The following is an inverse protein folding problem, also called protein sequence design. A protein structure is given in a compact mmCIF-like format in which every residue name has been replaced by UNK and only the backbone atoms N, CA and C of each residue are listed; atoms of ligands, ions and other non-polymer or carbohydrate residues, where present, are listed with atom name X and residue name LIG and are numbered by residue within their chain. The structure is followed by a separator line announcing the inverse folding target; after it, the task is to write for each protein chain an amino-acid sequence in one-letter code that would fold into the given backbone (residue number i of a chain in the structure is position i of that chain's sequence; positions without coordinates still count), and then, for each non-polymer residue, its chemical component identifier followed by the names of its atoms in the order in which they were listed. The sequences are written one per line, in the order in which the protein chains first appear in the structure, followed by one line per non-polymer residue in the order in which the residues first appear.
data_IF_149061224605
#
_entry.id   IF_149061224605
#
_cell.length_a   1.000
_cell.length_b   1.000
_cell.length_c   1.000
_cell.angle_alpha   90.00
_cell.angle_beta   90.00
_cell.angle_gamma   90.00
#
_symmetry.space_group_name_H-M   'P 1'
#
loop_
_entity.id
_entity.type
_entity.pdbx_description
1 polymer ?
#
# COMPACT_ATOMS: atom_id res chain seq x y z
N UNK A 1 5.83 -11.12 24.28
CA UNK A 1 4.82 -11.42 22.73
C UNK A 1 5.29 -12.24 22.26
N UNK A 2 4.68 -13.39 22.00
CA UNK A 2 5.37 -14.63 20.55
C UNK A 2 5.56 -13.93 19.57
N UNK A 3 7.34 -14.34 19.42
CA UNK A 3 7.77 -13.82 17.75
C UNK A 3 7.35 -14.21 16.74
N UNK A 4 6.39 -13.56 16.15
CA UNK A 4 5.88 -14.12 14.73
C UNK A 4 6.70 -14.14 13.91
N UNK A 5 6.32 -15.79 13.12
CA UNK A 5 7.41 -16.01 12.48
C UNK A 5 7.89 -15.22 11.43
N UNK A 6 9.39 -15.19 10.66
CA UNK A 6 9.14 -14.53 9.44
C UNK A 6 9.17 -15.40 8.10
N UNK A 7 8.33 -14.61 7.19
CA UNK A 7 7.89 -15.38 6.38
C UNK A 7 8.80 -15.98 5.15
N UNK A 8 8.62 -17.27 5.01
CA UNK A 8 10.27 -18.16 4.35
C UNK A 8 9.42 -19.44 3.81
N UNK A 9 9.64 -19.26 2.46
CA UNK A 9 9.88 -20.64 1.91
C UNK A 9 8.15 -20.55 1.10
N UNK A 10 7.44 -19.10 1.04
CA UNK A 10 6.44 -19.22 0.23
C UNK A 10 6.56 -18.72 -1.00
N UNK A 11 5.18 -18.71 -1.71
CA UNK A 11 5.14 -18.20 -3.38
C UNK A 11 4.18 -16.60 -3.10
N UNK A 12 4.93 -15.82 -3.21
CA UNK A 12 4.47 -14.40 -3.10
C UNK A 12 4.15 -13.50 -4.42
N UNK A 13 2.79 -12.94 -4.74
CA UNK A 13 2.95 -12.11 -5.67
C UNK A 13 2.67 -10.66 -5.07
N UNK A 14 3.70 -9.82 -5.36
CA UNK A 14 3.34 -8.04 -5.07
C UNK A 14 3.18 -7.12 -6.07
N UNK A 15 2.17 -6.70 -5.84
CA UNK A 15 1.76 -5.91 -6.99
C UNK A 15 2.08 -4.50 -6.92
N UNK A 16 2.18 -3.71 -7.83
CA UNK A 16 3.38 -2.19 -7.75
C UNK A 16 4.19 -2.61 -7.13
N UNK A 17 5.35 -3.41 -8.01
CA UNK A 17 6.41 -3.34 -7.03
C UNK A 17 7.60 -2.25 -7.54
N UNK A 18 7.25 -1.86 -8.44
CA UNK A 18 7.71 -0.40 -8.91
C UNK A 18 7.53 0.60 -8.04
N UNK A 19 6.41 1.03 -6.78
CA UNK A 19 6.29 1.86 -5.86
C UNK A 19 7.56 1.53 -5.11
N UNK A 20 7.44 2.96 -4.29
CA UNK A 20 8.25 2.98 -3.43
C UNK A 20 8.40 2.01 -1.84
N UNK A 21 7.17 1.61 -1.42
CA UNK A 21 6.30 0.43 -0.51
C UNK A 21 6.52 -0.94 -1.22
N UNK A 22 6.38 -1.44 -2.38
CA UNK A 22 6.64 -2.55 -2.69
C UNK A 22 7.35 -3.32 -3.28
N UNK A 23 8.29 -2.52 -3.74
CA UNK A 23 9.61 -2.20 -4.01
C UNK A 23 10.47 -3.09 -2.97
N UNK A 24 11.22 -1.94 -2.29
CA UNK A 24 11.94 -2.76 -1.10
C UNK A 24 11.03 -3.79 -0.07
N UNK A 25 9.94 -3.88 -0.14
CA UNK A 25 9.50 -5.38 0.47
C UNK A 25 9.85 -6.32 -0.14
N UNK A 26 9.51 -6.91 -1.93
CA UNK A 26 9.98 -7.59 -2.83
C UNK A 26 11.26 -8.04 -2.70
N UNK A 27 12.00 -7.09 -2.34
CA UNK A 27 12.94 -7.03 -2.22
C UNK A 27 14.09 -8.15 -1.06
N UNK A 28 13.10 -7.56 -0.14
CA UNK A 28 13.56 -8.21 1.30
C UNK A 28 12.82 -9.44 1.56
N UNK A 29 11.62 -9.92 0.83
CA UNK A 29 10.83 -11.19 0.84
C UNK A 29 11.79 -12.41 0.17
N UNK A 30 12.37 -11.93 -0.94
CA UNK A 30 13.25 -12.68 -1.86
C UNK A 30 14.23 -12.69 -0.80
N UNK A 31 15.10 -11.79 -0.20
CA UNK A 31 16.31 -12.25 -0.08
C UNK A 31 16.01 -12.69 1.67
N UNK A 32 15.13 -13.01 1.95
CA UNK A 32 14.41 -13.88 3.15
C UNK A 32 14.06 -15.62 2.52
N UNK A 33 14.12 -16.16 1.52
CA UNK A 33 14.43 -17.20 0.27
C UNK A 33 13.08 -17.54 0.22
N UNK A 34 11.71 -16.39 -0.22
CA UNK A 34 10.96 -17.00 -0.36
C UNK A 34 10.96 -16.93 -2.19
N UNK A 35 10.16 -17.24 -3.31
CA UNK A 35 9.77 -17.48 -3.95
C UNK A 35 9.17 -15.62 -4.45
N UNK A 36 9.15 -14.95 -5.05
CA UNK A 36 8.77 -13.61 -4.84
C UNK A 36 8.81 -12.99 -7.06
N UNK A 37 7.12 -13.16 -6.69
CA UNK A 37 7.12 -12.20 -8.55
C UNK A 37 6.54 -11.15 -8.02
N UNK A 38 6.96 -9.77 -8.54
CA UNK A 38 6.89 -8.60 -8.45
C UNK A 38 6.38 -8.71 -9.56
N UNK A 39 4.68 -7.60 -9.78
CA UNK A 39 3.74 -7.10 -10.37
C UNK A 39 3.52 -6.05 -10.82
N UNK A 40 4.11 -5.92 -12.13
CA UNK A 40 3.74 -3.93 -12.56
C UNK A 40 3.10 -3.89 -14.25
N UNK A 41 2.62 -2.95 -14.21
CA UNK A 41 2.50 -2.72 -16.08
C UNK A 41 3.44 -3.63 -16.93
N UNK A 42 4.88 -3.49 -16.32
CA UNK A 42 6.52 -3.60 -17.33
C UNK A 42 6.24 -2.90 -18.79
N UNK A 43 5.92 -1.69 -19.52
CA UNK A 43 5.85 -1.19 -20.71
C UNK A 43 7.27 -1.72 -21.53
N UNK A 44 8.13 -1.35 -20.51
CA UNK A 44 9.84 -1.84 -21.30
C UNK A 44 10.03 -2.74 -20.61
N UNK A 45 10.26 -4.00 -21.13
CA UNK A 45 11.32 -5.45 -21.14
C UNK A 45 12.34 -4.52 -20.15
N UNK A 46 13.35 -4.08 -20.34
CA UNK A 46 14.47 -3.14 -19.94
C UNK A 46 13.97 -2.85 -18.55
N UNK A 47 12.65 -2.92 -18.20
CA UNK A 47 12.16 -2.68 -16.77
C UNK A 47 12.22 -3.50 -15.65
N UNK A 48 12.56 -4.80 -16.64
CA UNK A 48 11.92 -5.94 -15.49
C UNK A 48 13.86 -6.36 -15.14
N UNK A 49 14.73 -6.33 -15.97
CA UNK A 49 15.94 -6.97 -15.46
C UNK A 49 16.35 -6.44 -14.09
N UNK A 50 16.53 -5.47 -13.67
CA UNK A 50 16.49 -4.91 -12.10
C UNK A 50 15.97 -5.57 -11.01
N UNK A 51 14.71 -6.19 -11.49
CA UNK A 51 14.08 -6.74 -10.11
C UNK A 51 14.81 -8.14 -10.14
N UNK A 52 14.57 -8.88 -11.49
CA UNK A 52 15.83 -10.32 -11.43
C UNK A 52 17.03 -10.45 -11.15
N UNK A 53 17.75 -9.35 -11.05
CA UNK A 53 19.05 -9.20 -10.42
C UNK A 53 18.99 -9.11 -8.95
N UNK A 54 17.65 -9.15 -8.26
CA UNK A 54 17.09 -8.60 -7.08
C UNK A 54 16.40 -10.45 -6.19
N UNK A 55 16.40 -10.93 -7.27
CA UNK A 55 15.87 -12.28 -7.12
C UNK A 55 14.09 -11.93 -7.31
N UNK A 56 13.64 -11.08 -7.79
CA UNK A 56 12.65 -11.21 -7.83
C UNK A 56 11.85 -11.48 -9.29
N UNK A 57 11.09 -12.03 -9.65
CA UNK A 57 10.28 -12.66 -10.63
C UNK A 57 9.47 -11.66 -10.88
N UNK A 58 9.31 -11.20 -12.84
CA UNK A 58 8.62 -10.41 -12.88
C UNK A 58 7.30 -11.10 -13.77
N UNK A 59 6.11 -10.33 -13.25
CA UNK A 59 5.26 -10.44 -14.19
C UNK A 59 4.02 -9.57 -14.71
N UNK A 60 4.12 -9.18 -15.98
CA UNK A 60 2.82 -7.77 -16.28
C UNK A 60 1.28 -8.01 -15.95
N UNK A 61 1.01 -7.46 -14.95
CA UNK A 61 -0.53 -6.87 -14.86
C UNK A 61 -0.53 -5.25 -15.25
N UNK A 62 -2.24 -5.52 -15.70
CA UNK A 62 -2.71 -4.42 -16.09
C UNK A 62 -4.20 -4.28 -15.47
N UNK A 63 -4.26 -3.54 -13.79
CA UNK A 63 -5.80 -4.06 -13.34
C UNK A 63 -6.50 -3.27 -14.20
N UNK A 64 -6.61 -2.18 -14.11
CA UNK A 64 -7.37 -1.37 -14.60
C UNK A 64 -7.99 -1.89 -16.50
N UNK A 65 -6.96 -2.79 -16.90
CA UNK A 65 -7.99 -3.63 -18.13
C UNK A 65 -8.04 -4.91 -17.79
N UNK A 66 -8.16 -5.10 -16.81
CA UNK A 66 -8.30 -6.70 -16.30
C UNK A 66 -7.55 -7.69 -16.78
N UNK A 67 -6.01 -7.22 -17.28
CA UNK A 67 -5.11 -8.52 -17.51
C UNK A 67 -4.24 -8.57 -16.72
N UNK A 68 -4.76 -10.18 -16.16
CA UNK A 68 -4.05 -11.07 -14.97
C UNK A 68 -3.53 -12.44 -15.47
N UNK A 69 -3.13 -12.58 -16.85
CA UNK A 69 -3.11 -13.68 -17.58
C UNK A 69 -1.50 -14.17 -16.87
N UNK A 70 -0.87 -13.22 -16.65
CA UNK A 70 0.53 -13.90 -16.06
C UNK A 70 -0.04 -13.96 -14.58
N UNK A 71 -0.90 -13.84 -13.88
CA UNK A 71 -1.03 -14.39 -12.58
C UNK A 71 -0.73 -15.47 -12.08
N UNK A 72 0.74 -16.19 -10.97
CA UNK A 72 1.14 -17.38 -10.94
C UNK A 72 0.05 -18.24 -10.38
N UNK A 73 0.48 -19.46 -10.84
CA UNK A 73 -0.56 -20.40 -10.03
C UNK A 73 0.23 -20.65 -8.34
N UNK A 74 -0.81 -21.24 -7.40
CA UNK A 74 -0.26 -21.92 -6.29
C UNK A 74 0.98 -21.09 -5.10
N UNK A 75 -0.45 -20.01 -5.56
CA UNK A 75 0.11 -18.38 -4.57
C UNK A 75 0.04 -18.92 -2.97
N UNK A 76 1.10 -18.83 -2.19
CA UNK A 76 0.23 -19.09 -0.45
C UNK A 76 -0.16 -17.32 -0.08
N UNK A 77 0.67 -16.05 -1.02
CA UNK A 77 0.06 -14.83 -0.96
C UNK A 77 -0.02 -13.85 -1.63
N UNK A 78 -0.97 -13.16 -1.62
CA UNK A 78 -0.67 -11.97 -2.65
C UNK A 78 -0.43 -11.05 -1.54
N UNK A 79 0.66 -9.91 -1.77
CA UNK A 79 0.47 -8.44 -1.07
C UNK A 79 0.38 -7.39 -2.29
N UNK A 80 -1.07 -6.93 -1.91
CA UNK A 80 -1.42 -6.04 -3.31
C UNK A 80 -1.72 -4.62 -2.42
N UNK A 81 0.15 -4.05 -3.38
CA UNK A 81 0.06 -2.51 -3.22
C UNK A 81 -0.27 -1.43 -4.43
N UNK A 82 -0.36 -1.98 -5.33
CA UNK A 82 -0.88 -1.81 -6.89
C UNK A 82 -2.37 -0.16 -6.30
N UNK A 83 -1.63 0.67 -6.71
CA UNK A 83 -2.92 1.70 -7.14
C UNK A 83 -2.46 2.65 -8.26
N UNK A 84 -3.54 3.19 -8.82
CA UNK A 84 -3.94 4.24 -9.51
C UNK A 84 -3.88 5.24 -9.14
N UNK A 85 -3.16 6.24 -9.06
CA UNK A 85 -3.05 7.81 -8.50
C UNK A 85 -3.81 8.63 -10.17
N UNK A 86 -4.87 8.67 -10.01
CA UNK A 86 -5.61 9.23 -11.33
C UNK A 86 -6.54 10.59 -11.23
N UNK A 87 -6.44 11.13 -11.92
CA UNK A 87 -7.91 12.32 -12.15
C UNK A 87 -8.96 11.68 -12.65
N UNK A 88 -8.81 10.67 -13.71
CA UNK A 88 -10.31 9.79 -14.03
C UNK A 88 -10.78 8.86 -13.19
N UNK A 89 -11.88 9.03 -12.54
CA UNK A 89 -12.52 8.54 -11.77
C UNK A 89 -12.88 7.04 -12.46
N UNK A 90 -12.82 6.61 -13.96
CA UNK A 90 -13.36 5.33 -14.64
C UNK A 90 -12.26 4.76 -14.61
N UNK A 91 -11.21 5.05 -14.96
CA UNK A 91 -9.37 4.35 -14.74
C UNK A 91 -9.65 4.04 -12.72
N UNK A 92 -9.89 4.85 -11.90
CA UNK A 92 -9.10 4.96 -10.70
C UNK A 92 -9.97 3.88 -9.92
N UNK A 93 -11.57 3.82 -10.51
CA UNK A 93 -12.19 2.43 -9.92
C UNK A 93 -11.76 1.27 -10.61
N UNK A 94 -11.62 1.10 -12.10
CA UNK A 94 -11.39 0.44 -12.74
C UNK A 94 -10.16 -0.60 -11.99
N UNK A 95 -9.04 0.14 -11.59
CA UNK A 95 -7.68 -0.21 -10.95
C UNK A 95 -7.71 -0.45 -9.62
N UNK A 96 -8.55 0.66 -8.86
CA UNK A 96 -8.62 0.60 -7.62
C UNK A 96 -8.89 -0.53 -6.62
N UNK A 97 -10.40 -0.27 -7.28
CA UNK A 97 -11.36 -1.09 -6.99
C UNK A 97 -11.97 -2.89 -7.78
N UNK A 98 -12.28 -2.58 -8.82
CA UNK A 98 -12.70 -4.05 -9.96
C UNK A 98 -11.41 -4.63 -9.61
N UNK A 99 -10.18 -4.05 -10.27
CA UNK A 99 -8.77 -4.81 -10.29
C UNK A 99 -8.52 -5.58 -9.46
N UNK A 100 -8.48 -4.83 -7.59
CA UNK A 100 -8.20 -5.50 -6.69
C UNK A 100 -9.15 -6.47 -6.38
N UNK A 101 -10.35 -6.83 -6.78
CA UNK A 101 -11.57 -8.00 -6.62
C UNK A 101 -11.02 -8.84 -7.96
N UNK A 102 -10.54 -8.41 -8.96
CA UNK A 102 -10.51 -9.85 -9.62
C UNK A 102 -9.36 -10.33 -9.52
N UNK A 103 -7.87 -9.51 -9.08
CA UNK A 103 -6.66 -10.20 -8.51
C UNK A 103 -7.43 -10.97 -7.65
N UNK A 104 -8.04 -10.91 -6.68
CA UNK A 104 -8.28 -11.64 -5.88
C UNK A 104 -9.08 -13.22 -6.53
N UNK A 105 -9.87 -13.29 -7.34
CA UNK A 105 -10.18 -14.00 -8.00
C UNK A 105 -10.28 -15.12 -8.81
N UNK A 106 -8.79 -14.57 -9.70
CA UNK A 106 -7.93 -15.44 -10.31
C UNK A 106 -7.14 -15.81 -9.57
N UNK A 107 -6.75 -15.26 -8.48
CA UNK A 107 -5.48 -15.64 -7.65
C UNK A 107 -6.29 -16.70 -6.84
N UNK A 108 -7.24 -16.74 -6.35
CA UNK A 108 -8.20 -17.87 -5.63
C UNK A 108 -8.46 -19.05 -6.28
N UNK A 109 -8.65 -18.74 -7.79
CA UNK A 109 -8.90 -20.02 -8.87
C UNK A 109 -7.57 -20.97 -9.13
N UNK A 110 -6.57 -20.13 -8.78
CA UNK A 110 -5.11 -21.03 -8.86
C UNK A 110 -4.53 -21.38 -7.78
N UNK A 111 -4.99 -21.17 -6.44
CA UNK A 111 -4.64 -21.35 -5.33
C UNK A 111 -5.81 -21.88 -4.40
N UNK A 112 -5.61 -23.40 -3.60
CA UNK A 112 -6.69 -23.48 -2.38
C UNK A 112 -5.66 -22.90 -1.50
N UNK A 113 -4.50 -22.34 -1.03
CA UNK A 113 -3.48 -21.93 -0.34
C UNK A 113 -3.76 -20.39 -0.08
N UNK A 114 -4.36 -19.69 -0.84
CA UNK A 114 -4.45 -18.23 -0.59
C UNK A 114 -4.55 -17.06 0.49
N UNK A 115 -3.91 -16.26 0.96
CA UNK A 115 -4.24 -15.52 1.29
C UNK A 115 -3.63 -14.41 0.94
N UNK A 116 -4.45 -12.79 1.49
CA UNK A 116 -4.36 -11.74 0.55
C UNK A 116 -4.75 -10.96 1.74
N UNK A 117 -3.08 -10.40 1.69
CA UNK A 117 -3.36 -8.49 2.16
C UNK A 117 -2.86 -7.41 1.18
N UNK A 118 -4.86 -6.43 1.41
CA UNK A 118 -4.84 -5.11 0.63
C UNK A 118 -4.35 -4.01 1.31
N UNK A 119 -3.00 -3.05 0.51
CA UNK A 119 -2.46 -2.25 1.34
C UNK A 119 -3.80 -0.94 0.99
N UNK A 120 -4.63 -0.65 1.65
CA UNK A 120 -5.04 0.88 2.21
C UNK A 120 -4.15 1.71 2.43
N UNK A 121 -5.40 2.89 3.05
CA UNK A 121 -4.60 3.91 3.19
C UNK A 121 -5.62 4.74 4.23
N UNK A 122 -5.00 5.34 5.60
CA UNK A 122 -5.90 6.48 6.39
C UNK A 122 -6.38 7.61 5.31
N UNK A 123 -6.17 7.54 4.78
CA UNK A 123 -6.59 8.70 3.46
C UNK A 123 -8.47 8.52 3.12
N UNK A 124 -8.54 6.90 3.89
CA UNK A 124 -10.00 6.35 3.58
C UNK A 124 -11.46 7.34 5.11
N UNK A 125 -10.23 8.02 5.34
CA UNK A 125 -11.21 8.38 6.89
C UNK A 125 -11.81 9.90 6.19
N UNK A 126 -12.78 10.12 7.04
CA UNK A 126 -13.46 11.65 7.05
C UNK A 126 -12.07 12.53 8.16
N UNK A 127 -12.44 13.72 7.72
CA UNK A 127 -11.24 14.72 8.26
C UNK A 127 -11.35 14.78 9.06
N UNK A 128 -10.53 14.76 10.07
CA UNK A 128 -11.08 14.95 11.51
C UNK A 128 -9.32 15.70 12.40
N UNK A 129 -9.73 16.70 12.67
CA UNK A 129 -8.63 17.18 13.37
C UNK A 129 -8.04 16.88 14.76
N UNK A 130 -6.90 16.63 15.22
CA UNK A 130 -6.19 16.53 16.44
C UNK A 130 -6.72 14.58 16.95
N UNK A 131 -7.49 13.96 16.64
CA UNK A 131 -8.38 12.83 16.85
C UNK A 131 -7.61 11.81 16.51
N UNK A 132 -6.92 10.64 17.30
CA UNK A 132 -6.72 9.48 17.02
C UNK A 132 -7.85 8.46 16.44
N UNK A 133 -7.75 7.62 14.83
CA UNK A 133 -8.28 7.13 14.00
C UNK A 133 -8.26 5.38 14.41
N UNK A 134 -9.60 5.41 14.62
CA UNK A 134 -10.10 3.54 14.56
C UNK A 134 -10.60 3.52 13.87
N UNK A 135 -10.38 1.70 13.35
CA UNK A 135 -11.13 1.48 12.03
C UNK A 135 -12.37 1.29 11.85
N UNK A 136 -13.23 1.51 12.99
CA UNK A 136 -14.64 1.68 13.03
C UNK A 136 -15.51 3.35 12.62
N UNK A 137 -14.40 4.33 12.43
CA UNK A 137 -14.48 6.01 12.06
C UNK A 137 -14.79 6.33 11.00
N UNK A 138 -15.67 7.01 10.65
CA UNK A 138 -16.32 7.19 9.51
C UNK A 138 -15.47 7.72 8.05
N UNK A 139 -15.83 7.34 7.53
CA UNK A 139 -15.23 7.13 5.96
C UNK A 139 -15.73 8.55 5.17
N UNK A 140 -14.60 9.03 4.69
CA UNK A 140 -15.14 10.09 3.46
C UNK A 140 -14.18 10.32 2.38
N UNK A 141 -14.39 11.31 1.48
CA UNK A 141 -13.61 11.87 0.09
C UNK A 141 -12.85 13.26 0.59
N UNK A 142 -11.35 12.94 1.38
CA UNK A 142 -11.02 13.99 2.02
C UNK A 142 -9.94 14.40 0.61
N UNK A 143 -9.33 13.33 -0.23
CA UNK A 143 -8.76 14.12 -1.49
C UNK A 143 -9.69 14.61 -2.44
N UNK A 144 -10.87 14.50 -2.54
CA UNK A 144 -11.78 14.89 -3.77
C UNK A 144 -11.07 16.81 -3.92
N UNK A 145 -10.92 17.56 -3.01
CA UNK A 145 -10.22 19.00 -3.74
C UNK A 145 -8.75 18.86 -3.76
N UNK A 146 -8.03 17.82 -3.70
CA UNK A 146 -6.26 17.90 -4.17
C UNK A 146 -6.30 17.83 -5.56
N UNK A 147 -5.21 18.91 -5.99
CA UNK A 147 -5.03 18.48 -7.51
C UNK A 147 -4.46 17.08 -7.47
N UNK A 148 -4.56 16.46 -8.58
CA UNK A 148 -3.70 15.40 -9.39
C UNK A 148 -4.19 14.25 -8.30
N UNK A 149 -4.93 14.10 -7.90
CA UNK A 149 -5.68 12.88 -6.97
C UNK A 149 -6.76 12.87 -6.21
N UNK A 150 -7.97 13.74 -6.93
CA UNK A 150 -9.23 13.79 -6.42
C UNK A 150 -9.91 12.80 -6.38
N UNK A 151 -9.52 11.16 -7.10
CA UNK A 151 -10.13 10.30 -6.77
C UNK A 151 -9.57 9.29 -5.94
N UNK A 152 -8.52 9.45 -5.22
CA UNK A 152 -7.50 8.98 -4.52
C UNK A 152 -8.55 8.11 -3.05
N UNK A 153 -9.07 8.54 -2.46
CA UNK A 153 -10.19 8.14 -1.47
C UNK A 153 -11.30 7.35 -1.83
N UNK A 154 -11.80 8.04 -2.05
CA UNK A 154 -13.19 7.48 -2.83
C UNK A 154 -13.03 5.95 -3.76
N UNK A 155 -12.42 5.97 -4.63
CA UNK A 155 -11.81 5.08 -5.35
C UNK A 155 -10.84 3.42 -4.54
N UNK A 156 -9.76 3.83 -3.06
CA UNK A 156 -9.45 2.97 -2.62
C UNK A 156 -10.94 2.39 -1.09
N UNK A 157 -11.38 3.44 -1.07
CA UNK A 157 -12.68 3.02 -0.31
C UNK A 157 -13.36 2.00 -1.13
N UNK A 158 -14.09 2.29 -1.96
CA UNK A 158 -14.57 1.12 -2.60
C UNK A 158 -13.68 -0.12 -3.13
N UNK A 159 -12.46 -0.04 -3.07
CA UNK A 159 -11.44 -1.22 -3.26
C UNK A 159 -11.73 -2.04 -1.83
N UNK A 160 -11.79 -1.11 -0.50
CA UNK A 160 -11.76 -1.91 0.52
C UNK A 160 -13.40 -2.90 0.36
N UNK A 161 -14.57 -2.01 0.45
CA UNK A 161 -16.03 -3.03 0.02
C UNK A 161 -15.75 -4.00 -0.84
N UNK A 162 -14.67 -3.65 -2.28
CA UNK A 162 -14.89 -4.87 -2.92
C UNK A 162 -14.28 -6.41 -2.80
N UNK A 163 -12.99 -5.71 -1.94
CA UNK A 163 -12.25 -6.61 -1.28
C UNK A 163 -12.59 -7.41 -0.27
N UNK A 164 -13.24 -6.74 0.91
CA UNK A 164 -13.97 -7.15 1.64
C UNK A 164 -15.18 -8.51 1.53
N UNK A 165 -15.93 -8.08 -0.22
CA UNK A 165 -16.93 -8.59 -0.43
C UNK A 165 -16.57 -10.22 -1.44
N UNK A 166 -14.98 -9.56 -2.43
CA UNK A 166 -14.72 -10.62 -2.23
C UNK A 166 -14.31 -11.97 -1.67
N UNK A 167 -13.29 -11.61 -0.71
CA UNK A 167 -12.84 -12.60 0.39
C UNK A 167 -13.70 -13.53 1.04
N UNK A 168 -15.06 -12.67 1.92
CA UNK A 168 -16.01 -13.43 2.24
C UNK A 168 -16.77 -14.32 1.15
N UNK A 169 -17.39 -14.15 -0.25
CA UNK A 169 -17.96 -14.77 -0.86
C UNK A 169 -16.60 -16.09 -1.64
N UNK A 170 -15.54 -16.17 -1.87
CA UNK A 170 -14.43 -16.88 -1.85
C UNK A 170 -13.87 -17.93 -0.62
N UNK A 171 -14.15 -16.89 0.58
CA UNK A 171 -13.71 -17.84 1.74
C UNK A 171 -11.90 -17.71 1.80
N UNK A 172 -11.61 -16.50 1.00
CA UNK A 172 -10.03 -15.67 0.75
C UNK A 172 -9.65 -15.33 2.61
N UNK A 173 -8.44 -15.78 3.23
CA UNK A 173 -8.01 -15.14 4.68
C UNK A 173 -7.53 -13.86 4.23
N UNK A 174 -8.14 -12.73 4.36
CA UNK A 174 -7.95 -11.50 3.98
C UNK A 174 -7.43 -10.76 5.03
N UNK A 175 -6.73 -9.63 5.17
CA UNK A 175 -5.99 -8.43 5.88
C UNK A 175 -6.09 -7.02 5.06
N UNK A 176 -6.97 -5.90 5.56
CA UNK A 176 -7.19 -5.31 4.67
C UNK A 176 -6.29 -3.87 5.72
N UNK A 177 -4.90 -3.35 5.15
CA UNK A 177 -4.04 -2.31 6.41
C UNK A 177 -4.70 -1.07 5.76
N UNK A 178 -4.64 -0.19 6.44
CA UNK A 178 -4.63 1.28 6.36
C UNK A 178 -3.49 1.61 6.70
N UNK A 179 -2.76 1.94 5.90
CA UNK A 179 -1.39 2.26 5.52
C UNK A 179 -1.60 3.84 6.01
N UNK A 180 -0.79 4.83 7.03
CA UNK A 180 -0.19 6.02 7.33
C UNK A 180 0.72 6.79 6.13
N UNK A 181 1.09 7.61 6.39
CA UNK A 181 2.25 8.07 5.91
C UNK A 181 3.77 7.34 5.49
N UNK A 182 4.00 6.11 4.73
CA UNK A 182 5.23 5.70 4.61
C UNK A 182 7.01 7.06 4.50
N UNK A 183 7.40 6.27 4.50
CA UNK A 183 8.86 7.27 4.30
C UNK A 183 9.94 5.95 4.49
N UNK A 184 11.13 6.40 4.11
CA UNK A 184 12.00 5.69 3.54
C UNK A 184 13.30 6.81 3.17
N UNK A 185 14.59 6.15 2.97
CA UNK A 185 15.94 7.18 2.90
C UNK A 185 15.69 8.51 1.55
N UNK A 186 15.11 7.94 0.67
CA UNK A 186 14.81 8.78 -0.51
C UNK A 186 13.04 8.81 -1.53
N UNK A 187 12.26 8.59 -0.01
CA UNK A 187 11.01 8.83 -0.02
C UNK A 187 9.85 8.86 0.83
N UNK A 188 9.03 9.43 0.36
CA UNK A 188 7.68 10.00 1.42
C UNK A 188 7.57 11.47 1.47
N UNK A 189 6.65 11.47 2.13
CA UNK A 189 6.26 13.11 2.28
C UNK A 189 7.21 14.31 2.98
N UNK A 190 8.37 13.75 3.87
CA UNK A 190 9.39 14.39 4.19
C UNK A 190 10.39 14.40 3.29
N UNK A 191 10.46 13.78 1.79
CA UNK A 191 11.76 14.22 0.74
C UNK A 191 10.95 15.02 0.03
N UNK A 192 9.43 14.91 0.24
CA UNK A 192 8.66 15.62 -0.67
C UNK A 192 8.77 17.50 -0.05
N UNK A 193 8.45 17.71 0.91
CA UNK A 193 8.59 18.46 1.96
C UNK A 193 9.58 19.14 1.47
N UNK A 194 10.91 18.32 1.81
CA UNK A 194 12.37 19.07 1.82
C UNK A 194 12.47 19.72 0.33
N UNK A 195 11.98 18.35 -0.40
CA UNK A 195 12.53 19.49 -1.85
C UNK A 195 10.99 21.20 -2.11
N UNK A 196 9.95 20.57 -1.81
CA UNK A 196 9.64 21.93 -1.90
C UNK A 196 9.96 22.96 -0.68
N UNK A 197 10.38 23.08 0.20
CA UNK A 197 11.51 23.91 0.86
C UNK A 197 12.97 24.56 -0.17
N UNK A 198 13.66 23.47 0.05
CA UNK A 198 14.66 23.68 -1.09
C UNK A 198 14.12 24.83 -2.36
N UNK A 199 13.37 24.62 -2.79
CA UNK A 199 12.15 25.42 -4.24
C UNK A 199 11.46 26.89 -3.62
N UNK A 200 11.52 27.05 -1.98
CA UNK A 200 10.94 28.04 -1.36
C UNK A 200 8.85 27.77 -2.06
N UNK A 201 8.89 26.60 -2.14
CA UNK A 201 7.10 26.04 -2.33
C UNK A 201 6.73 25.99 -1.11
N UNK A 202 5.70 26.83 -0.58
CA UNK A 202 5.12 26.56 1.14
C UNK A 202 4.60 24.92 0.95
N UNK A 203 4.83 24.50 2.65
CA UNK A 203 4.45 23.16 2.88
C UNK A 203 3.03 23.73 3.38
N UNK A 204 2.12 23.32 2.85
CA UNK A 204 0.45 23.29 3.30
C UNK A 204 0.23 22.71 4.53
N UNK A 205 -0.23 23.12 5.90
CA UNK A 205 -0.92 22.61 6.62
C UNK A 205 -2.55 22.91 7.14
N UNK A 206 -2.90 22.62 7.95
CA UNK A 206 -4.05 22.30 8.73
C UNK A 206 -4.16 23.85 9.28
N UNK A 207 -5.26 24.78 9.05
CA UNK A 207 -5.98 25.94 9.89
C UNK A 207 -5.53 25.91 11.39
N UNK A 208 -6.00 24.89 11.73
CA UNK A 208 -5.96 24.28 13.24
C UNK A 208 -4.74 23.27 13.46
N UNK A 209 -3.67 23.81 13.35
CA UNK A 209 -2.48 23.30 13.87
C UNK A 209 -1.66 22.28 15.13
N UNK A 210 -1.36 21.54 15.34
CA UNK A 210 -0.42 20.57 14.31
C UNK A 210 -1.26 19.85 13.75
N UNK A 211 -0.74 19.75 12.23
CA UNK A 211 -1.24 18.85 11.44
C UNK A 211 -0.28 17.16 11.27
N UNK A 212 -1.01 16.31 12.20
CA UNK A 212 -0.45 15.04 13.25
C UNK A 212 -0.49 13.88 12.25
N UNK A 213 0.49 13.05 11.89
CA UNK A 213 0.31 11.75 11.54
C UNK A 213 0.88 10.86 12.47
N UNK A 214 1.34 9.50 12.16
CA UNK A 214 1.99 8.08 12.74
C UNK A 214 2.91 7.66 11.32
N UNK A 215 4.03 8.26 10.52
CA UNK A 215 4.58 7.74 9.99
C UNK A 215 5.30 6.68 10.06
N UNK A 216 5.37 6.30 8.89
CA UNK A 216 5.95 4.27 9.33
C UNK A 216 7.58 4.63 8.22
N UNK A 217 8.41 3.94 8.61
CA UNK A 217 9.42 3.75 7.76
C UNK A 217 9.38 2.31 7.16
N UNK A 218 10.01 2.46 6.31
CA UNK A 218 10.21 1.31 5.03
C UNK A 218 10.67 -0.01 5.93
N UNK A 219 11.37 -0.06 6.93
CA UNK A 219 11.92 -1.34 7.45
C UNK A 219 10.92 -1.50 8.60
N UNK A 220 10.04 -0.88 9.31
CA UNK A 220 9.18 -1.02 9.85
C UNK A 220 7.64 -1.92 9.16
N UNK A 221 7.79 -1.27 7.99
CA UNK A 221 6.77 -1.80 7.01
C UNK A 221 7.06 -2.98 6.38
N UNK A 222 8.01 -3.76 6.31
CA UNK A 222 8.92 -5.37 6.63
C UNK A 222 8.55 -6.04 7.56
N UNK A 223 9.16 -5.43 8.79
CA UNK A 223 9.13 -6.59 9.43
C UNK A 223 7.21 -6.24 10.36
N UNK A 224 6.84 -5.15 10.04
CA UNK A 224 5.04 -5.37 10.56
C UNK A 224 4.24 -6.17 9.50
N UNK A 225 4.91 -7.04 8.16
CA UNK A 225 4.00 -7.71 7.56
C UNK A 225 3.43 -8.91 8.11
N UNK A 226 4.34 -9.82 8.62
CA UNK A 226 4.37 -10.96 9.11
C UNK A 226 2.90 -10.85 10.54
N UNK A 227 2.96 -9.52 11.06
CA UNK A 227 2.38 -9.42 11.90
C UNK A 227 0.74 -8.86 12.04
N UNK A 228 0.14 -8.25 10.47
CA UNK A 228 -0.63 -7.86 9.58
C UNK A 228 -1.30 -9.03 8.94
N UNK A 229 -0.72 -9.84 8.54
CA UNK A 229 -0.73 -11.31 8.15
C UNK A 229 -1.91 -12.48 9.16
N UNK A 230 -0.99 -12.11 10.63
CA UNK A 230 -1.59 -12.59 11.79
C UNK A 230 -3.18 -12.25 11.54
N UNK A 231 -3.86 -11.36 11.57
CA UNK A 231 -5.43 -11.10 11.67
C UNK A 231 -6.03 -11.06 10.06
N UNK A 232 -5.36 -12.05 9.67
CA UNK A 232 -6.14 -12.35 8.39
C UNK A 232 -7.08 -13.81 8.51
N UNK A 233 -8.32 -12.55 8.08
CA UNK A 233 -9.56 -13.86 8.17
C UNK A 233 -10.45 -14.01 6.79
N UNK A 234 -11.73 -14.37 6.90
CA UNK A 234 -12.36 -14.09 5.93
C UNK A 234 -13.32 -13.22 5.69
N UNK A 235 -13.61 -12.61 6.60
CA UNK A 235 -14.18 -11.33 7.51
C UNK A 235 -13.26 -9.93 6.80
N UNK A 236 -12.09 -10.34 6.22
CA UNK A 236 -11.15 -9.33 5.69
C UNK A 236 -10.56 -8.03 6.72
N UNK A 237 -10.18 -8.67 8.01
CA UNK A 237 -10.15 -7.81 9.14
C UNK A 237 -9.74 -6.57 8.44
N UNK A 238 -9.98 -5.19 9.21
CA UNK A 238 -8.98 -3.66 8.67
C UNK A 238 -8.24 -3.18 10.37
N UNK A 239 -7.23 -3.59 9.57
CA UNK A 239 -6.32 -2.57 10.67
C UNK A 239 -5.46 -1.50 10.31
N UNK A 240 -5.19 -0.34 11.20
CA UNK A 240 -4.92 0.84 10.57
C UNK A 240 -3.22 0.54 11.15
N UNK A 241 -2.82 1.00 10.11
CA UNK A 241 -0.98 0.41 9.81
C UNK A 241 0.22 1.92 9.98
N UNK A 242 0.53 2.01 11.32
CA UNK A 242 1.61 3.73 11.10
C UNK A 242 2.53 3.46 11.83
N UNK A 243 3.59 4.09 12.18
CA UNK A 243 4.20 4.18 13.43
C UNK A 243 3.86 4.23 14.87
N UNK A 244 5.06 4.27 15.79
CA UNK A 244 4.34 4.16 17.38
C UNK A 244 4.20 6.14 17.55
N UNK A 245 5.11 6.61 16.72
CA UNK A 245 5.52 8.11 16.64
C UNK A 245 4.05 8.96 16.40
N UNK A 246 3.67 10.01 17.14
CA UNK A 246 2.85 11.66 16.59
C UNK A 246 3.46 12.09 16.23
N UNK A 247 3.90 12.77 14.87
CA UNK A 247 4.60 13.84 14.21
C UNK A 247 3.97 14.88 13.58
N UNK A 248 4.26 15.59 13.86
CA UNK A 248 3.63 17.20 12.88
C UNK A 248 4.52 17.09 11.50
N UNK A 249 3.76 17.67 10.40
CA UNK A 249 4.46 18.25 9.36
C UNK A 249 5.36 19.48 9.88
N UNK A 250 4.97 20.05 10.79
CA UNK A 250 5.63 21.26 11.31
C UNK A 250 7.08 21.05 11.73
N UNK A 251 6.75 19.77 13.08
CA UNK A 251 7.80 19.37 13.28
C UNK A 251 9.02 19.10 12.41
N UNK A 252 8.66 17.78 11.10
CA UNK A 252 10.14 17.82 10.41
C UNK A 252 9.94 18.45 9.14
N UNK A 253 9.07 19.30 9.31
CA UNK A 253 9.72 20.53 8.66
C UNK A 253 10.98 21.59 9.18
N UNK A 254 10.37 21.95 10.45
CA UNK A 254 11.32 22.81 11.16
C UNK A 254 13.06 21.82 11.15
N UNK A 255 12.83 20.44 12.15
CA UNK A 255 14.26 19.85 11.68
C UNK A 255 14.81 19.60 10.75
N UNK A 256 14.19 19.53 9.62
CA UNK A 256 14.78 19.36 8.16
C UNK A 256 15.38 20.99 7.98
N UNK A 257 14.74 21.83 8.57
CA UNK A 257 15.25 23.47 7.85
C UNK A 257 16.23 23.36 9.02
N UNK A 258 16.23 22.80 10.48
CA UNK A 258 17.57 22.97 11.22
C UNK A 258 19.28 22.23 10.60
N UNK A 259 18.50 21.09 9.84
CA UNK A 259 20.06 19.97 9.35
C UNK A 259 20.13 20.73 8.03
N UNK A 260 19.42 21.38 7.22
CA UNK A 260 19.83 21.39 5.99
C UNK A 260 20.13 22.93 5.55
N UNK A 261 20.19 24.15 6.92
CA UNK A 261 20.35 25.10 6.71
C UNK A 261 18.86 26.22 5.87
#
# INVERSE_FOLDING_TARGET
MSSVEQITGKKILVTGVTGWVAGPLAESLAAQGNTVYGAARFKDPDQRQPWHDKGVQTVSIDLAKGNLDEVPADLDLVLHFAVAKSNNFEEAFASNAHGSADLMEVAAARSDKLSFFHCSSTAVYEPKHGEARKETDLLGDSHRPMPGMPTYSISKIAGEVLVKHTAKRLGVPTVIARLNVPYGDAYGWMSFHLMMMERNIPVPVHVDQPTTYTPIHADDINRSIPYLLSYANTGAEIVNWGGDQLVSIEDWCEEMGRLTG
#
